data_IF_557514450778
#
_entry.id   IF_557514450778
#
_cell.length_a   1.000
_cell.length_b   1.000
_cell.length_c   1.000
_cell.angle_alpha   90.00
_cell.angle_beta   90.00
_cell.angle_gamma   90.00
#
_symmetry.space_group_name_H-M   'P 1'
#
loop_
_entity.id
_entity.type
_entity.pdbx_description
1 polymer ?
#
# COMPACT_ATOMS: atom_id res chain seq x y z
N UNK A 1 9.31 45.22 -15.51
CA UNK A 1 8.19 44.18 -14.82
C UNK A 1 8.65 43.01 -14.81
N UNK A 2 9.64 42.26 -14.78
CA UNK A 2 10.32 40.70 -15.04
C UNK A 2 10.12 40.05 -13.60
N UNK A 3 10.65 41.37 -12.20
CA UNK A 3 10.84 40.27 -10.73
C UNK A 3 10.01 40.03 -10.07
N UNK A 4 8.90 40.75 -10.56
CA UNK A 4 7.78 40.57 -9.88
C UNK A 4 7.31 38.86 -9.83
N UNK A 5 7.42 38.48 -11.00
CA UNK A 5 7.10 37.21 -11.75
C UNK A 5 7.62 36.48 -10.96
N UNK A 6 9.19 36.39 -10.91
CA UNK A 6 9.28 35.39 -10.35
C UNK A 6 9.33 34.93 -8.94
N UNK A 7 9.26 35.78 -8.07
CA UNK A 7 8.83 35.46 -6.75
C UNK A 7 7.41 35.21 -6.29
N UNK A 8 6.83 35.86 -7.25
CA UNK A 8 5.02 34.89 -7.28
C UNK A 8 5.14 33.51 -7.91
N UNK A 9 5.36 33.29 -8.87
CA UNK A 9 5.97 31.94 -9.19
C UNK A 9 6.94 30.66 -7.83
N UNK A 10 8.01 31.34 -7.38
CA UNK A 10 8.49 30.83 -6.08
C UNK A 10 7.34 30.36 -5.06
N UNK A 11 6.90 31.48 -4.39
CA UNK A 11 6.07 31.49 -3.89
C UNK A 11 4.67 31.04 -3.96
N UNK A 12 3.97 30.38 -5.26
CA UNK A 12 3.38 29.43 -5.56
C UNK A 12 4.23 28.22 -5.69
N UNK A 13 4.78 27.34 -6.07
CA UNK A 13 5.98 26.22 -6.06
C UNK A 13 6.23 25.85 -4.55
N UNK A 14 6.20 26.66 -4.16
CA UNK A 14 6.65 26.30 -2.40
C UNK A 14 5.36 25.62 -1.69
N UNK A 15 4.23 26.51 -1.88
CA UNK A 15 2.82 26.48 -1.68
C UNK A 15 2.73 25.19 -2.21
N UNK A 16 2.93 25.14 -3.21
CA UNK A 16 2.36 23.68 -3.87
C UNK A 16 3.05 22.00 -3.35
N UNK A 17 4.69 22.87 -3.11
CA UNK A 17 5.27 21.58 -2.50
C UNK A 17 4.66 20.89 -1.14
N UNK A 18 4.00 22.17 -0.25
CA UNK A 18 3.95 21.61 0.94
C UNK A 18 2.46 20.94 1.24
N UNK A 19 1.43 21.47 0.20
CA UNK A 19 0.41 20.56 -0.01
C UNK A 19 0.95 19.04 -0.28
N UNK A 20 1.82 18.92 -1.93
CA UNK A 20 1.75 18.01 -2.23
C UNK A 20 3.05 17.27 -1.07
N UNK A 21 3.68 17.95 -0.38
CA UNK A 21 4.31 17.23 1.08
C UNK A 21 3.29 16.49 2.19
N UNK A 22 2.40 16.97 2.42
CA UNK A 22 1.29 16.66 3.46
C UNK A 22 0.61 15.41 2.99
N UNK A 23 0.76 15.58 1.89
CA UNK A 23 -0.20 13.36 0.96
C UNK A 23 1.05 12.84 1.43
N UNK A 24 2.28 12.82 1.78
CA UNK A 24 3.33 11.63 1.97
C UNK A 24 3.21 11.28 3.20
N UNK A 25 2.15 11.56 4.66
CA UNK A 25 2.48 11.74 5.93
C UNK A 25 1.41 9.96 5.71
N UNK A 26 2.15 9.07 5.58
CA UNK A 26 1.46 7.55 6.23
C UNK A 26 2.73 7.36 7.13
N UNK A 27 1.83 7.57 8.69
CA UNK A 27 2.79 6.64 9.53
C UNK A 27 1.71 5.43 9.85
N UNK A 28 2.84 4.45 9.51
CA UNK A 28 1.94 3.20 9.83
C UNK A 28 2.68 2.49 11.22
N UNK A 29 1.71 3.13 12.06
CA UNK A 29 2.22 2.27 13.14
C UNK A 29 1.61 0.81 13.38
N UNK A 30 2.30 0.02 13.65
CA UNK A 30 1.92 -1.35 13.41
C UNK A 30 1.74 -2.06 15.23
N UNK A 31 0.25 -1.69 14.85
CA UNK A 31 -0.10 -3.04 16.06
C UNK A 31 -0.74 -4.01 15.31
N UNK A 32 -0.06 -5.15 15.56
CA UNK A 32 -0.09 -6.48 15.13
C UNK A 32 -1.56 -7.06 14.92
N UNK A 33 -2.70 -6.17 14.34
CA UNK A 33 -3.84 -6.51 13.98
C UNK A 33 -3.60 -7.86 12.93
N UNK A 34 -4.20 -9.21 12.92
CA UNK A 34 -3.72 -9.78 11.67
C UNK A 34 -4.17 -9.67 10.89
N UNK A 35 -3.73 -9.34 9.73
CA UNK A 35 -3.87 -8.54 8.20
C UNK A 35 -4.81 -9.67 7.38
N UNK A 36 -6.01 -8.79 6.85
CA UNK A 36 -6.36 -9.46 6.02
C UNK A 36 -6.07 -9.16 4.43
N UNK A 37 -6.08 -10.18 3.19
CA UNK A 37 -5.83 -9.85 2.23
C UNK A 37 -6.81 -10.53 1.33
N UNK A 38 -7.04 -9.49 0.09
CA UNK A 38 -8.33 -9.81 -1.01
C UNK A 38 -7.68 -8.95 -2.40
N UNK A 39 -7.75 -9.44 -3.26
CA UNK A 39 -6.94 -9.55 -3.95
C UNK A 39 -7.87 -9.71 -5.75
N UNK A 40 -8.27 -9.62 -6.67
CA UNK A 40 -8.70 -9.75 -8.20
C UNK A 40 -7.56 -9.79 -9.46
N UNK A 41 -7.40 -10.90 -10.35
CA UNK A 41 -6.47 -10.39 -11.43
C UNK A 41 -5.44 -9.99 -10.73
N UNK A 42 -4.56 -10.62 -9.21
CA UNK A 42 -3.13 -10.32 -9.15
C UNK A 42 -2.76 -11.78 -7.78
N UNK A 43 -2.06 -11.68 -8.05
CA UNK A 43 -1.00 -12.51 -7.30
C UNK A 43 -0.93 -11.87 -5.74
N UNK A 44 -1.36 -12.92 -4.79
CA UNK A 44 -0.77 -13.09 -3.62
C UNK A 44 0.37 -13.51 -3.00
N UNK A 45 1.80 -12.95 -2.32
CA UNK A 45 2.46 -13.60 -1.80
C UNK A 45 2.54 -13.44 -0.26
N UNK A 46 2.85 -14.21 0.38
CA UNK A 46 2.95 -14.37 2.43
C UNK A 46 4.58 -14.74 2.16
N UNK A 47 5.13 -13.74 3.55
CA UNK A 47 6.58 -13.63 3.65
C UNK A 47 6.75 -15.31 4.48
N UNK A 48 7.71 -15.85 4.82
CA UNK A 48 8.36 -16.87 5.59
C UNK A 48 7.88 -16.61 7.04
N UNK A 49 7.42 -17.44 7.75
CA UNK A 49 6.72 -17.17 9.20
C UNK A 49 5.72 -16.27 9.01
N UNK A 50 5.65 -15.56 8.08
CA UNK A 50 4.04 -14.35 8.62
C UNK A 50 3.11 -15.15 8.61
N UNK A 51 2.15 -14.22 9.84
CA UNK A 51 0.92 -14.91 9.64
C UNK A 51 -0.28 -14.17 9.66
N UNK A 52 -0.78 -14.13 8.50
CA UNK A 52 -2.16 -13.41 8.07
C UNK A 52 -3.19 -14.00 8.63
N UNK A 53 -4.77 -13.20 8.21
CA UNK A 53 -5.70 -13.51 8.22
C UNK A 53 -6.11 -14.23 7.37
N UNK A 54 -7.63 -13.82 6.38
CA UNK A 54 -8.11 -14.34 5.70
C UNK A 54 -7.67 -13.68 4.29
N UNK A 55 -7.26 -14.62 3.52
CA UNK A 55 -7.07 -14.84 2.25
C UNK A 55 -7.69 -14.97 1.37
N UNK A 56 -7.98 -14.27 -0.20
CA UNK A 56 -9.27 -14.23 -0.67
C UNK A 56 -8.37 -13.96 -2.22
N UNK A 57 -8.56 -15.00 -3.21
CA UNK A 57 -8.04 -14.25 -4.99
C UNK A 57 -9.34 -14.72 -5.80
N UNK A 58 -9.41 -13.63 -6.77
CA UNK A 58 -10.42 -14.22 -8.23
C UNK A 58 -9.28 -14.09 -8.81
N UNK A 59 -9.32 -15.19 -10.05
CA UNK A 59 -8.52 -15.21 -10.95
C UNK A 59 -6.82 -14.76 -11.08
N UNK A 60 -6.40 -15.16 -9.87
CA UNK A 60 -4.64 -14.80 -9.54
C UNK A 60 -4.23 -15.88 -8.39
N UNK A 61 -3.24 -15.88 -8.45
CA UNK A 61 -2.42 -16.97 -7.40
C UNK A 61 -2.31 -16.73 -6.29
N UNK A 62 -1.39 -17.71 -5.25
CA UNK A 62 -1.08 -17.41 -4.13
C UNK A 62 0.10 -17.72 -4.09
N UNK A 63 1.07 -17.46 -3.50
CA UNK A 63 2.05 -18.45 -2.76
C UNK A 63 2.14 -18.08 -1.49
N UNK A 64 2.54 -19.07 -0.32
CA UNK A 64 3.22 -19.06 0.68
C UNK A 64 4.33 -19.73 0.98
N UNK A 65 5.17 -19.04 1.51
CA UNK A 65 6.33 -19.03 1.85
C UNK A 65 6.33 -20.29 3.23
N UNK A 66 8.06 -20.71 3.16
CA UNK A 66 8.18 -21.73 3.95
C UNK A 66 7.41 -21.28 5.40
N UNK A 67 6.53 -21.90 6.59
CA UNK A 67 6.69 -21.65 7.76
C UNK A 67 5.10 -20.09 7.90
N UNK A 68 4.90 -19.73 6.64
CA UNK A 68 3.26 -19.03 6.54
C UNK A 68 2.28 -19.05 7.49
N UNK A 69 1.11 -18.86 7.58
CA UNK A 69 -0.01 -18.82 8.10
C UNK A 69 -1.29 -18.35 7.97
N UNK A 70 -2.14 -18.81 7.56
CA UNK A 70 -3.42 -17.92 7.03
C UNK A 70 -4.70 -18.40 7.59
N UNK A 71 -5.25 -17.55 8.15
CA UNK A 71 -6.53 -17.99 9.39
C UNK A 71 -7.71 -19.03 8.15
N UNK A 72 -7.77 -18.45 7.02
CA UNK A 72 -8.72 -18.52 5.83
C UNK A 72 -7.73 -18.29 4.39
N UNK A 73 -8.48 -19.30 3.76
CA UNK A 73 -7.72 -19.28 2.75
C UNK A 73 -8.15 -19.87 1.59
N UNK A 74 -9.09 -18.76 0.56
CA UNK A 74 -10.15 -19.09 -0.74
C UNK A 74 -9.88 -18.37 -1.89
N UNK A 75 -10.20 -19.77 -3.10
CA UNK A 75 -9.58 -18.73 -4.18
C UNK A 75 -10.89 -19.04 -5.39
N UNK A 76 -11.40 -18.38 -6.16
CA UNK A 76 -12.02 -18.41 -7.31
C UNK A 76 -11.19 -18.48 -8.63
N UNK A 77 -11.06 -19.62 -9.28
CA UNK A 77 -10.57 -20.00 -10.51
C UNK A 77 -9.64 -19.19 -10.34
N UNK A 78 -8.51 -19.35 -9.41
CA UNK A 78 -6.74 -19.12 -9.31
C UNK A 78 -5.95 -20.40 -9.28
#
# INVERSE_FOLDING_TARGET
MRAFNYKIRLSTATLLAMVLGSYLYSASADAAEMRDISRINRSIHVSAGEWVGDISSVNGGIDMAKGANAQELSTVNG
#
